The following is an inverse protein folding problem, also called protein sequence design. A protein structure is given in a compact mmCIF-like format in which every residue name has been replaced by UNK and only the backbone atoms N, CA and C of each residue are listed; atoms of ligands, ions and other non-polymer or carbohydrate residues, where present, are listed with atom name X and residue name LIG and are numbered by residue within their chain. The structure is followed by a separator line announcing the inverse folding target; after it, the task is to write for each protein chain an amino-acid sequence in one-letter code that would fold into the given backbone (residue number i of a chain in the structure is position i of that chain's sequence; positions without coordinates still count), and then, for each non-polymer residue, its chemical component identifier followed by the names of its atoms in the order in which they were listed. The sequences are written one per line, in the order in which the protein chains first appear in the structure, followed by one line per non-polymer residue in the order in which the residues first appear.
data_IF_211884943922
#
_entry.id   IF_211884943922
#
_cell.length_a   1.000
_cell.length_b   1.000
_cell.length_c   1.000
_cell.angle_alpha   90.00
_cell.angle_beta   90.00
_cell.angle_gamma   90.00
#
_symmetry.space_group_name_H-M   'P 1'
#
loop_
_entity.id
_entity.type
_entity.pdbx_description
1 polymer ?
#
# COMPACT_ATOMS: atom_id res chain seq x y z
N UNK A 1 9.17 22.84 -21.06
CA UNK A 1 10.11 22.06 -19.75
C UNK A 1 9.85 21.03 -19.95
N UNK A 2 10.83 20.05 -20.45
CA UNK A 2 11.12 18.28 -20.52
C UNK A 2 11.53 18.25 -19.37
N UNK A 3 10.68 17.67 -18.98
CA UNK A 3 10.64 16.13 -17.69
C UNK A 3 11.78 15.49 -18.09
N UNK A 4 12.79 15.08 -17.72
CA UNK A 4 13.62 13.69 -17.75
C UNK A 4 13.21 12.53 -17.15
N UNK A 5 12.67 12.42 -18.11
CA UNK A 5 11.69 10.87 -17.53
C UNK A 5 12.65 9.90 -17.42
N UNK A 6 14.00 9.73 -17.62
CA UNK A 6 14.91 9.03 -17.21
C UNK A 6 15.65 8.61 -15.70
N UNK A 7 15.00 9.58 -14.69
CA UNK A 7 15.33 9.66 -14.03
C UNK A 7 14.04 9.04 -12.85
N UNK A 8 13.49 9.15 -13.58
CA UNK A 8 11.68 9.03 -12.39
C UNK A 8 10.93 8.14 -13.11
N UNK A 9 11.27 6.85 -13.66
CA UNK A 9 10.38 5.55 -14.19
C UNK A 9 9.93 4.98 -12.73
N UNK A 10 8.32 4.63 -12.95
CA UNK A 10 8.33 3.98 -11.63
C UNK A 10 8.50 2.43 -11.53
N UNK A 11 9.21 2.25 -12.33
CA UNK A 11 9.93 0.90 -12.45
C UNK A 11 11.47 1.08 -13.42
N UNK A 12 12.19 0.25 -12.56
CA UNK A 12 13.86 0.40 -13.21
C UNK A 12 14.05 -1.07 -14.09
N UNK A 13 13.64 0.00 -15.60
CA UNK A 13 13.50 -1.29 -16.66
C UNK A 13 15.15 -1.62 -16.92
N UNK A 14 15.90 -1.42 -16.43
CA UNK A 14 17.37 -1.58 -16.92
C UNK A 14 18.15 -2.40 -16.08
N UNK A 15 18.36 -2.46 -14.99
CA UNK A 15 18.65 -4.07 -14.64
C UNK A 15 18.23 -5.39 -13.54
N UNK A 16 17.48 -5.52 -13.57
CA UNK A 16 16.72 -6.70 -12.56
C UNK A 16 15.80 -7.60 -13.32
N UNK A 17 15.87 -8.64 -12.85
CA UNK A 17 14.50 -9.82 -13.08
C UNK A 17 13.70 -10.16 -12.13
N UNK A 18 13.21 -9.41 -11.47
CA UNK A 18 12.35 -9.04 -10.78
C UNK A 18 12.01 -7.46 -10.12
N UNK A 19 10.99 -6.99 -11.55
CA UNK A 19 10.77 -5.65 -11.48
C UNK A 19 10.17 -5.01 -10.35
N UNK A 20 9.27 -5.88 -8.77
CA UNK A 20 8.47 -6.05 -8.14
C UNK A 20 9.23 -6.50 -6.66
N UNK A 21 10.13 -7.18 -6.73
CA UNK A 21 10.64 -7.59 -5.60
C UNK A 21 10.65 -6.49 -4.06
N UNK A 22 10.27 -6.49 -3.33
CA UNK A 22 10.06 -5.39 -2.07
C UNK A 22 9.81 -3.99 -2.21
N UNK A 23 8.52 -3.81 -3.05
CA UNK A 23 8.17 -2.82 -3.35
C UNK A 23 7.64 -2.34 -2.60
N UNK A 24 6.70 -3.04 -1.54
CA UNK A 24 5.75 -3.11 -0.17
C UNK A 24 6.57 -2.02 0.81
N UNK A 25 7.74 -2.28 1.18
CA UNK A 25 8.47 -1.87 1.94
C UNK A 25 9.31 -0.66 1.69
N UNK A 26 9.96 -0.88 0.36
CA UNK A 26 11.07 -0.12 0.25
C UNK A 26 9.98 1.35 -0.53
N UNK A 27 9.23 1.04 -1.21
CA UNK A 27 8.57 2.44 -1.73
C UNK A 27 8.05 3.12 -0.61
N UNK A 28 8.06 3.82 -0.13
CA UNK A 28 8.19 5.73 0.74
C UNK A 28 6.56 5.17 0.77
N UNK A 29 5.79 5.21 -0.25
CA UNK A 29 5.03 5.86 -0.86
C UNK A 29 3.70 4.55 0.48
N UNK A 30 3.92 3.53 0.31
CA UNK A 30 3.69 2.41 1.02
C UNK A 30 3.46 2.06 2.87
N UNK A 31 4.45 3.14 2.49
CA UNK A 31 4.91 2.72 4.64
C UNK A 31 3.52 3.41 5.45
N UNK A 32 2.94 4.91 5.18
CA UNK A 32 1.69 4.76 5.86
C UNK A 32 0.81 3.97 6.01
N UNK A 33 0.09 3.42 4.45
CA UNK A 33 -0.58 2.22 5.22
C UNK A 33 -0.09 1.04 5.52
N UNK A 34 1.16 0.48 5.55
CA UNK A 34 1.66 -0.89 6.58
C UNK A 34 1.79 -0.47 7.73
N UNK A 35 2.48 0.95 8.13
CA UNK A 35 1.86 1.66 9.45
C UNK A 35 0.95 1.59 10.35
N UNK A 36 0.03 1.95 9.33
CA UNK A 36 -1.39 1.86 10.41
C UNK A 36 -2.18 0.88 10.13
N UNK A 37 -1.65 -0.33 9.68
CA UNK A 37 -2.32 -2.13 9.14
C UNK A 37 -1.70 -2.25 10.88
N UNK A 38 -0.23 -2.01 10.93
CA UNK A 38 0.22 -2.74 12.15
C UNK A 38 -0.21 -2.07 13.04
N UNK A 39 -0.69 -0.84 13.58
CA UNK A 39 -1.39 -0.10 14.30
C UNK A 39 -2.88 -0.75 14.93
N UNK A 40 -3.38 -0.90 14.15
CA UNK A 40 -4.76 -1.54 13.76
C UNK A 40 -4.86 -3.10 13.84
N UNK A 41 -3.89 -3.50 13.95
CA UNK A 41 -3.94 -4.96 14.46
C UNK A 41 -2.99 -4.82 16.09
N UNK A 42 -2.39 -4.18 16.87
CA UNK A 42 -2.16 -4.08 18.13
C UNK A 42 -3.40 -3.55 18.74
N UNK A 43 -4.56 -2.63 17.94
CA UNK A 43 -5.37 -2.27 18.73
C UNK A 43 -6.55 -3.24 18.91
N UNK A 44 -6.74 -3.87 17.58
CA UNK A 44 -7.64 -5.22 17.54
C UNK A 44 -7.05 -6.17 18.62
N UNK A 45 -5.87 -6.31 18.87
CA UNK A 45 -5.29 -7.42 19.91
C UNK A 45 -5.74 -6.84 21.39
N UNK A 46 -5.29 -5.42 21.74
CA UNK A 46 -6.23 -5.31 22.56
C UNK A 46 -7.17 -5.11 23.03
N UNK A 47 -8.20 -4.84 22.33
CA UNK A 47 -9.33 -4.50 21.61
C UNK A 47 -10.35 -6.06 21.97
N UNK A 48 -9.91 -7.36 21.96
CA UNK A 48 -10.66 -8.54 22.11
C UNK A 48 -9.72 -8.87 23.78
N UNK A 49 -9.13 -8.79 24.03
CA UNK A 49 -8.51 -8.95 24.63
C UNK A 49 -9.13 -7.99 26.40
N UNK A 50 -9.13 -6.91 25.92
CA UNK A 50 -9.81 -6.15 27.01
C UNK A 50 -11.39 -6.92 27.15
N UNK A 51 -11.90 -6.87 25.84
CA UNK A 51 -13.57 -7.60 25.80
C UNK A 51 -13.75 -8.81 26.30
N UNK A 52 -12.59 -9.57 26.42
CA UNK A 52 -12.63 -10.86 27.03
C UNK A 52 -12.25 -10.83 28.71
N UNK A 53 -11.85 -9.91 29.08
CA UNK A 53 -11.57 -9.60 30.46
C UNK A 53 -12.55 -8.91 31.26
N UNK A 54 -14.22 -8.23 30.45
CA UNK A 54 -14.88 -7.68 30.87
C UNK A 54 -14.82 -6.50 30.40
N UNK A 55 -13.73 -5.79 30.09
CA UNK A 55 -13.92 -4.14 29.89
C UNK A 55 -14.57 -3.69 28.67
N UNK A 56 -15.82 -3.87 28.46
CA UNK A 56 -16.62 -4.00 28.02
C UNK A 56 -16.19 -2.49 26.58
N UNK A 57 -16.49 -1.84 27.35
CA UNK A 57 -16.54 -0.42 26.78
C UNK A 57 -15.49 -0.29 25.95
N UNK A 58 -14.07 -0.25 27.05
CA UNK A 58 -12.70 0.32 26.76
C UNK A 58 -12.35 -1.25 25.37
N UNK A 59 -13.11 -1.89 25.52
CA UNK A 59 -12.61 -3.28 24.30
C UNK A 59 -13.39 -2.59 22.95
N UNK A 60 -14.81 -2.16 22.99
CA UNK A 60 -15.25 -1.62 21.91
C UNK A 60 -14.97 -0.35 21.53
N UNK A 61 -14.27 0.52 22.23
CA UNK A 61 -13.43 2.15 21.65
C UNK A 61 -12.09 1.12 21.13
N UNK A 62 -11.02 0.45 21.36
CA UNK A 62 -9.81 -0.27 20.84
C UNK A 62 -10.58 -1.28 19.79
N UNK A 63 -11.63 -1.42 19.83
CA UNK A 63 -12.33 -2.40 18.44
C UNK A 63 -12.33 -1.37 17.27
N UNK A 64 -13.11 0.14 17.51
CA UNK A 64 -13.41 0.77 16.35
C UNK A 64 -12.23 1.70 15.89
N UNK A 65 -11.05 2.41 17.19
CA UNK A 65 -10.04 2.19 16.68
C UNK A 65 -9.02 1.59 15.58
N UNK A 66 -9.37 0.31 16.21
CA UNK A 66 -8.70 -1.04 15.18
C UNK A 66 -9.28 -0.91 13.64
N UNK A 67 -10.79 -0.88 13.33
CA UNK A 67 -11.75 -1.08 12.38
C UNK A 67 -11.17 0.24 11.56
N UNK A 68 -11.62 1.54 12.01
CA UNK A 68 -10.92 2.52 11.76
C UNK A 68 -9.31 3.19 10.69
N UNK A 69 -8.70 2.67 11.51
CA UNK A 69 -7.06 2.16 11.16
C UNK A 69 -6.85 1.67 10.10
N UNK A 70 -7.95 0.44 10.43
CA UNK A 70 -7.48 -1.00 9.32
C UNK A 70 -8.27 -0.07 7.88
N UNK A 71 -9.18 0.57 7.52
CA UNK A 71 -10.15 0.60 6.71
C UNK A 71 -9.27 1.92 6.42
N UNK A 72 -8.70 2.70 6.97
CA UNK A 72 -8.10 3.86 6.20
C UNK A 72 -6.61 3.61 5.68
N UNK A 73 -5.81 2.39 5.93
CA UNK A 73 -4.58 2.18 5.67
C UNK A 73 -5.00 1.32 4.67
N UNK A 74 -5.80 -0.07 4.53
CA UNK A 74 -6.46 -0.22 3.44
C UNK A 74 -6.39 0.32 2.31
N UNK A 75 -7.08 1.41 2.42
CA UNK A 75 -7.39 2.32 1.34
C UNK A 75 -6.57 3.05 0.92
N UNK A 76 -5.75 3.52 1.57
CA UNK A 76 -3.84 3.88 1.21
C UNK A 76 -3.44 3.52 0.48
N UNK A 77 -3.20 1.70 0.59
CA UNK A 77 -2.66 0.54 0.03
C UNK A 77 -3.20 0.60 -1.30
N UNK A 78 -4.73 0.51 -1.90
CA UNK A 78 -5.11 0.68 -2.49
C UNK A 78 -5.46 1.46 -3.91
N UNK A 79 -4.66 2.75 -3.11
CA UNK A 79 -4.65 4.06 -3.65
C UNK A 79 -3.17 4.14 -4.00
N UNK A 80 -2.50 3.24 -3.48
CA UNK A 80 -0.74 3.74 -3.85
C UNK A 80 -0.71 2.78 -5.21
N UNK A 81 -1.68 1.44 -5.00
CA UNK A 81 -1.66 -0.01 -5.78
C UNK A 81 -2.28 0.98 -7.26
N UNK A 82 -3.09 1.52 -7.52
CA UNK A 82 -3.70 2.30 -8.44
C UNK A 82 -3.01 3.41 -9.14
N UNK A 83 -2.24 4.14 -8.31
CA UNK A 83 -1.24 5.39 -9.00
C UNK A 83 -0.30 4.81 -9.53
N UNK A 84 0.26 3.47 -8.97
CA UNK A 84 1.79 2.91 -9.79
C UNK A 84 1.74 2.34 -11.16
N UNK A 85 0.09 2.04 -10.95
CA UNK A 85 -0.69 0.75 -12.32
C UNK A 85 -0.89 2.35 -13.28
N UNK A 86 -1.50 3.28 -12.55
CA UNK A 86 -1.66 4.34 -13.80
C UNK A 86 -0.54 4.78 -14.06
N UNK A 87 0.53 4.62 -13.61
CA UNK A 87 1.78 5.46 -14.14
C UNK A 87 2.22 4.14 -14.95
N UNK A 88 2.41 2.96 -14.72
CA UNK A 88 2.86 2.17 -15.74
C UNK A 88 2.18 2.08 -16.94
N UNK A 89 0.79 2.35 -16.64
CA UNK A 89 0.05 2.12 -18.59
C UNK A 89 0.43 3.59 -18.85
N UNK A 90 0.85 4.35 -18.53
CA UNK A 90 0.83 5.86 -19.15
C UNK A 90 2.12 5.69 -20.07
N UNK A 91 3.09 4.77 -19.25
CA UNK A 91 4.90 4.91 -19.84
C UNK A 91 4.46 3.92 -20.73
N UNK A 92 3.58 2.71 -20.74
CA UNK A 92 3.75 1.25 -21.82
C UNK A 92 2.71 2.51 -22.97
N UNK A 93 1.90 3.57 -22.76
CA UNK A 93 0.95 4.19 -24.14
C UNK A 93 1.87 5.09 -24.45
N UNK A 94 3.35 5.52 -23.96
CA UNK A 94 3.60 6.80 -24.88
C UNK A 94 5.47 5.61 -25.55
N UNK A 95 5.81 5.02 -25.04
CA UNK A 95 6.66 4.25 -24.98
C UNK A 95 6.81 2.76 -25.33
N UNK A 96 5.94 1.92 -25.40
CA UNK A 96 5.72 0.66 -25.72
C UNK A 96 5.21 0.43 -26.81
N UNK A 97 5.67 -0.33 -27.77
CA UNK A 97 5.12 -1.19 -28.88
C UNK A 97 4.33 -2.28 -28.26
N UNK A 98 4.28 -3.01 -27.08
CA UNK A 98 3.85 -4.07 -26.55
C UNK A 98 2.89 -3.71 -25.65
N UNK A 99 1.81 -4.74 -25.69
CA UNK A 99 0.85 -5.11 -24.62
C UNK A 99 1.05 -4.41 -23.12
N UNK A 100 0.23 -3.30 -22.44
CA UNK A 100 1.23 -3.56 -20.83
C UNK A 100 0.79 -5.47 -20.34
N UNK A 101 2.00 -5.37 -19.06
CA UNK A 101 1.87 -6.88 -18.50
C UNK A 101 0.72 -6.42 -17.90
N UNK A 102 -0.35 -7.81 -17.43
CA UNK A 102 -1.29 -7.81 -16.43
C UNK A 102 -1.22 -7.34 -15.25
N UNK A 103 -2.06 -7.25 -14.74
CA UNK A 103 -2.14 -6.72 -13.16
C UNK A 103 -1.36 -7.72 -12.43
N UNK A 104 -0.49 -7.65 -11.30
CA UNK A 104 0.29 -8.47 -10.33
C UNK A 104 -0.37 -8.83 -9.22
N UNK A 105 -1.16 -9.96 -9.06
CA UNK A 105 -2.11 -10.07 -8.03
C UNK A 105 -1.05 -9.73 -6.51
#
# INVERSE_FOLDING_TARGET
MTLDFRKNAPVDHARTTRQHAGESIRNGANAPGLLGSAAAVIAMTVGLFAVAAGHLVGGAIALIVAATLGALSAAWLLRAHRRVRDAELRWHAVYSDHPPPPPSS
#
